data_IF_712822225931
#
_entry.id   IF_712822225931
#
_cell.length_a   1.000
_cell.length_b   1.000
_cell.length_c   1.000
_cell.angle_alpha   90.00
_cell.angle_beta   90.00
_cell.angle_gamma   90.00
#
_symmetry.space_group_name_H-M   'P 1'
#
loop_
_entity.id
_entity.type
_entity.pdbx_description
1 polymer ?
#
# COMPACT_ATOMS: atom_id res chain seq x y z
N UNK A 1 68.00 -40.81 42.26
CA UNK A 1 69.20 -40.91 40.95
C UNK A 1 67.86 -40.50 40.21
N UNK A 2 68.77 -40.23 38.76
CA UNK A 2 67.82 -39.60 37.04
C UNK A 2 66.91 -38.55 37.68
N UNK A 3 67.13 -37.33 36.71
CA UNK A 3 66.52 -37.11 35.83
C UNK A 3 64.84 -37.13 35.66
N UNK A 4 64.07 -36.35 35.03
CA UNK A 4 64.34 -34.46 34.06
C UNK A 4 63.56 -33.42 34.74
N UNK A 5 63.53 -32.61 34.21
CA UNK A 5 63.58 -31.39 32.87
C UNK A 5 61.91 -31.70 32.56
N UNK A 6 60.90 -31.00 32.56
CA UNK A 6 60.86 -29.25 32.17
C UNK A 6 59.55 -28.86 33.11
N UNK A 7 58.80 -27.64 33.10
CA UNK A 7 59.13 -26.29 32.69
C UNK A 7 58.97 -25.20 33.73
N UNK A 8 58.84 -23.64 33.01
CA UNK A 8 58.11 -22.81 33.64
C UNK A 8 57.09 -22.82 34.61
N UNK A 9 56.90 -21.95 35.99
CA UNK A 9 56.75 -20.59 35.70
C UNK A 9 55.46 -19.72 35.62
N UNK A 10 54.76 -19.25 35.96
CA UNK A 10 55.38 -18.49 37.73
C UNK A 10 53.54 -18.05 38.17
N UNK A 11 53.30 -17.98 39.18
CA UNK A 11 52.34 -17.16 40.47
C UNK A 11 51.20 -16.33 39.38
N UNK A 12 50.02 -17.07 40.03
CA UNK A 12 48.92 -16.30 40.57
C UNK A 12 48.24 -15.16 40.28
N UNK A 13 47.03 -15.24 40.95
CA UNK A 13 46.56 -15.03 42.50
C UNK A 13 45.21 -15.49 42.72
N UNK A 14 45.26 -15.81 43.78
CA UNK A 14 43.70 -15.66 44.50
C UNK A 14 42.35 -16.09 44.22
N UNK A 15 40.90 -16.98 44.35
CA UNK A 15 40.33 -16.98 45.50
C UNK A 15 39.20 -15.86 45.96
N UNK A 16 38.12 -15.79 46.48
CA UNK A 16 37.05 -16.92 46.34
C UNK A 16 35.70 -17.13 45.83
N UNK A 17 35.25 -18.23 46.13
CA UNK A 17 33.56 -17.60 46.16
C UNK A 17 33.00 -16.84 46.91
N UNK A 18 31.90 -16.42 46.48
CA UNK A 18 30.20 -16.22 47.31
C UNK A 18 29.25 -16.19 45.82
N UNK A 19 28.31 -16.63 46.61
CA UNK A 19 27.03 -16.93 45.23
C UNK A 19 25.79 -16.56 45.71
N UNK A 20 24.31 -16.12 45.19
CA UNK A 20 22.82 -15.53 45.76
C UNK A 20 22.95 -14.61 46.71
N UNK A 21 22.52 -13.31 45.69
CA UNK A 21 21.00 -12.73 46.96
C UNK A 21 20.96 -12.06 45.38
N UNK A 22 19.42 -12.16 45.25
CA UNK A 22 18.68 -11.75 43.87
C UNK A 22 17.83 -10.88 44.68
N UNK A 23 17.91 -9.47 44.26
CA UNK A 23 16.77 -8.24 44.11
C UNK A 23 16.87 -7.89 42.89
N UNK A 24 15.82 -7.73 41.98
CA UNK A 24 15.88 -6.88 41.02
C UNK A 24 15.49 -5.62 41.37
N UNK A 25 16.45 -5.10 40.81
CA UNK A 25 16.46 -3.60 40.40
C UNK A 25 16.31 -2.94 39.31
N UNK A 26 15.19 -1.49 39.71
CA UNK A 26 14.66 -1.30 38.21
C UNK A 26 15.44 -0.06 37.28
N UNK A 27 16.20 -1.22 36.33
CA UNK A 27 16.29 -0.61 35.14
C UNK A 27 15.30 0.00 34.34
N UNK A 28 14.67 0.98 34.95
CA UNK A 28 14.36 2.14 34.03
C UNK A 28 15.23 2.48 32.93
N UNK A 29 15.32 1.50 31.54
CA UNK A 29 16.17 1.92 30.39
C UNK A 29 15.60 3.66 30.16
N UNK A 30 16.01 4.37 30.66
CA UNK A 30 15.81 5.93 29.98
C UNK A 30 15.46 5.80 28.15
N UNK A 31 14.65 6.14 28.08
CA UNK A 31 14.32 6.36 26.51
C UNK A 31 14.69 7.88 26.51
N UNK A 32 16.27 8.53 26.15
CA UNK A 32 16.87 9.31 25.98
C UNK A 32 15.54 9.12 24.39
N UNK A 33 14.69 9.89 24.11
CA UNK A 33 13.85 10.59 23.04
C UNK A 33 14.88 11.60 22.50
N UNK A 34 15.99 11.68 21.92
CA UNK A 34 17.03 12.25 21.11
C UNK A 34 15.90 13.34 20.36
N UNK A 35 15.90 14.59 20.99
CA UNK A 35 15.31 15.51 20.53
C UNK A 35 15.60 15.79 19.13
N UNK A 36 15.11 15.33 17.81
CA UNK A 36 14.93 16.11 16.64
C UNK A 36 14.35 16.87 16.87
N UNK A 37 14.42 18.01 16.28
CA UNK A 37 13.24 19.23 15.81
C UNK A 37 12.63 18.57 14.97
N UNK A 38 11.20 18.87 15.63
CA UNK A 38 10.06 18.27 15.20
C UNK A 38 10.04 18.76 13.30
N UNK A 39 10.28 18.23 12.57
CA UNK A 39 10.49 18.99 10.68
C UNK A 39 8.63 19.20 10.49
N UNK A 40 8.56 20.76 10.33
CA UNK A 40 7.23 21.19 9.85
C UNK A 40 7.31 22.05 8.04
N UNK A 41 6.12 22.02 7.88
CA UNK A 41 6.03 22.52 6.97
C UNK A 41 6.58 23.47 6.48
N UNK A 42 6.77 25.02 7.24
CA UNK A 42 7.76 25.77 7.12
C UNK A 42 9.10 25.65 6.92
N UNK A 43 9.83 24.75 7.40
CA UNK A 43 10.91 24.06 6.95
C UNK A 43 11.00 23.56 5.52
N UNK A 44 10.05 22.76 5.41
CA UNK A 44 9.69 22.25 3.97
C UNK A 44 9.81 23.48 2.58
N UNK A 45 8.90 24.49 3.04
CA UNK A 45 9.07 25.93 2.32
C UNK A 45 10.08 26.52 2.33
N UNK A 46 11.21 26.34 3.31
CA UNK A 46 12.31 26.84 2.81
C UNK A 46 13.62 26.56 1.41
N UNK A 47 12.69 25.10 1.38
CA UNK A 47 13.32 24.41 0.27
C UNK A 47 12.72 24.08 -0.94
N UNK A 48 12.17 24.95 -0.96
CA UNK A 48 11.02 25.48 -2.25
C UNK A 48 10.96 26.66 -2.28
N UNK A 49 11.58 26.76 -4.10
CA UNK A 49 11.30 27.71 -4.75
C UNK A 49 9.74 28.43 -4.76
N UNK A 50 9.18 29.61 -4.25
CA UNK A 50 7.38 29.11 -4.44
C UNK A 50 7.02 30.16 -5.81
N UNK A 51 5.41 29.60 -5.68
CA UNK A 51 4.94 29.68 -7.03
C UNK A 51 4.32 31.33 -7.14
N UNK A 52 4.72 31.88 -8.22
CA UNK A 52 4.51 33.20 -8.37
C UNK A 52 2.42 33.06 -9.13
N UNK A 53 2.06 32.31 -8.95
CA UNK A 53 0.49 31.52 -9.68
C UNK A 53 0.32 30.50 -8.22
N UNK A 54 -1.21 30.96 -7.89
CA UNK A 54 -2.05 29.73 -7.51
C UNK A 54 -2.84 28.56 -8.43
N UNK A 55 -2.60 29.22 -9.95
CA UNK A 55 -2.44 27.93 -10.87
C UNK A 55 -1.96 26.49 -10.77
N UNK A 56 -2.78 25.43 -10.91
CA UNK A 56 -1.92 24.17 -11.18
C UNK A 56 -2.32 23.73 -12.80
N UNK A 57 -1.34 22.98 -13.05
CA UNK A 57 -1.95 22.22 -14.43
C UNK A 57 -3.36 21.75 -14.83
N UNK A 58 -3.90 21.77 -15.63
CA UNK A 58 -4.86 21.68 -15.89
C UNK A 58 -5.37 20.44 -15.53
N UNK A 59 -4.41 19.24 -16.38
CA UNK A 59 -4.45 17.50 -15.75
C UNK A 59 -4.71 17.46 -14.37
N UNK A 60 -4.32 18.51 -13.54
CA UNK A 60 -4.14 18.05 -11.85
C UNK A 60 -5.83 19.20 -11.71
N UNK A 61 -6.19 20.40 -12.57
CA UNK A 61 -6.82 20.74 -11.64
C UNK A 61 -8.33 19.82 -12.10
N UNK A 62 -8.35 18.92 -12.98
CA UNK A 62 -8.96 18.23 -13.65
C UNK A 62 -9.74 17.21 -12.46
N UNK A 63 -8.17 16.41 -12.38
CA UNK A 63 -8.18 15.63 -11.11
C UNK A 63 -8.64 15.45 -9.73
N UNK A 64 -8.24 17.19 -9.13
CA UNK A 64 -9.31 17.80 -7.71
C UNK A 64 -10.68 17.84 -8.36
N UNK A 65 -11.01 17.84 -9.22
CA UNK A 65 -12.35 18.33 -9.79
C UNK A 65 -12.99 16.96 -9.66
N UNK A 66 -12.75 15.81 -10.61
CA UNK A 66 -13.15 14.73 -10.43
C UNK A 66 -13.37 13.81 -9.08
N UNK A 67 -12.07 14.33 -8.61
CA UNK A 67 -12.17 13.50 -6.89
C UNK A 67 -13.26 14.30 -6.10
N UNK A 68 -13.75 15.66 -6.37
CA UNK A 68 -14.16 16.54 -5.62
C UNK A 68 -15.88 15.62 -5.93
N UNK A 69 -16.05 15.55 -7.16
CA UNK A 69 -17.00 15.09 -7.47
C UNK A 69 -17.52 13.42 -6.86
N UNK A 70 -16.52 12.68 -6.91
CA UNK A 70 -16.58 11.19 -5.89
C UNK A 70 -16.25 10.99 -4.97
N UNK A 71 -16.01 11.88 -4.44
CA UNK A 71 -16.35 12.30 -2.61
C UNK A 71 -17.77 12.62 -2.46
N UNK A 72 -18.19 13.67 -2.65
CA UNK A 72 -19.30 14.13 -2.32
C UNK A 72 -20.28 12.90 -3.37
N UNK A 73 -20.31 12.61 -4.10
CA UNK A 73 -20.94 10.95 -4.32
C UNK A 73 -21.27 10.00 -3.21
N UNK A 74 -20.28 9.63 -3.04
CA UNK A 74 -19.73 8.45 -2.14
C UNK A 74 -19.79 8.64 -0.70
N UNK A 75 -19.05 9.98 -0.10
CA UNK A 75 -18.77 10.39 1.08
C UNK A 75 -19.75 11.17 1.51
N UNK A 76 -20.05 11.92 0.41
CA UNK A 76 -21.07 13.34 1.02
C UNK A 76 -20.24 14.62 1.30
N UNK A 77 -20.49 14.51 3.04
CA UNK A 77 -20.07 15.45 4.09
C UNK A 77 -19.20 14.57 4.76
N UNK A 78 -18.58 13.47 5.26
CA UNK A 78 -17.86 12.34 5.92
C UNK A 78 -16.18 13.40 5.59
N UNK A 79 -15.89 13.51 4.10
CA UNK A 79 -15.05 14.23 3.80
C UNK A 79 -15.04 15.30 2.50
N UNK A 80 -14.59 16.32 2.50
CA UNK A 80 -14.70 16.84 1.21
C UNK A 80 -13.46 17.96 1.26
N UNK A 81 -12.95 18.07 0.13
CA UNK A 81 -11.88 19.40 -0.53
C UNK A 81 -12.63 20.57 0.12
N UNK A 82 -12.05 21.48 0.76
CA UNK A 82 -12.67 22.85 0.31
C UNK A 82 -11.68 24.49 0.33
N UNK A 83 -10.40 23.52 0.00
CA UNK A 83 -9.61 24.23 -0.50
C UNK A 83 -7.83 23.85 -0.94
N UNK A 84 -7.50 24.84 -1.87
CA UNK A 84 -6.00 24.42 -2.45
C UNK A 84 -5.48 25.23 -2.37
N UNK A 85 -3.52 25.35 -1.73
CA UNK A 85 -2.41 26.47 -2.09
C UNK A 85 -1.66 26.13 -2.46
N UNK A 86 -1.28 26.68 -3.39
CA UNK A 86 0.00 26.06 -4.16
C UNK A 86 1.27 26.85 -3.65
N UNK A 87 1.78 25.67 -3.10
CA UNK A 87 3.35 26.43 -2.50
C UNK A 87 4.94 26.83 -3.23
N UNK A 88 4.54 25.45 -4.30
CA UNK A 88 5.91 25.86 -5.41
C UNK A 88 6.30 24.69 -5.75
N UNK A 89 7.90 24.63 -5.61
CA UNK A 89 8.66 23.79 -6.75
C UNK A 89 9.53 23.29 -5.78
N UNK A 90 9.59 22.17 -5.39
CA UNK A 90 10.86 21.74 -4.06
C UNK A 90 12.37 21.93 -5.04
N UNK A 91 13.39 22.72 -4.51
CA UNK A 91 14.44 23.12 -4.98
C UNK A 91 15.27 22.39 -4.47
N UNK A 92 15.89 21.61 -3.59
CA UNK A 92 16.27 21.05 -3.23
C UNK A 92 16.73 19.11 -2.91
N UNK A 93 17.28 18.70 -2.67
CA UNK A 93 17.04 17.34 -2.33
C UNK A 93 16.68 17.33 -0.86
N UNK A 94 17.13 18.66 -0.15
CA UNK A 94 16.66 18.34 1.81
C UNK A 94 14.88 18.33 1.53
N UNK A 95 14.84 19.56 0.70
CA UNK A 95 13.53 19.40 0.54
C UNK A 95 12.87 18.48 -0.13
N UNK A 96 13.15 17.57 -0.65
CA UNK A 96 12.58 16.14 -1.40
C UNK A 96 12.53 15.01 0.46
N UNK A 97 13.50 15.08 0.66
CA UNK A 97 13.52 14.61 2.07
C UNK A 97 12.93 14.44 3.60
N UNK A 98 12.94 16.19 2.99
CA UNK A 98 11.92 17.12 4.35
C UNK A 98 10.26 16.60 4.15
N UNK A 99 10.40 16.42 2.94
CA UNK A 99 8.72 15.98 2.51
C UNK A 99 8.39 14.78 2.54
N UNK A 100 9.42 13.36 2.29
CA UNK A 100 9.09 12.32 2.66
C UNK A 100 8.97 11.88 4.22
N UNK A 101 10.08 12.73 5.18
CA UNK A 101 9.99 12.86 6.62
C UNK A 101 8.11 13.44 6.94
N UNK A 102 7.80 14.65 6.24
CA UNK A 102 6.37 15.23 6.58
C UNK A 102 5.45 14.23 6.77
N UNK A 103 5.23 13.68 5.43
CA UNK A 103 3.97 12.80 5.07
C UNK A 103 4.11 11.02 5.90
N UNK A 104 5.19 11.17 6.19
CA UNK A 104 5.27 9.53 7.26
C UNK A 104 5.50 10.23 8.35
N UNK A 105 5.29 11.16 9.07
CA UNK A 105 4.75 11.83 10.86
C UNK A 105 3.83 11.46 11.44
N UNK A 106 3.81 10.46 12.30
CA UNK A 106 3.13 9.80 13.26
C UNK A 106 1.59 11.18 13.34
N UNK A 107 1.60 12.38 13.23
CA UNK A 107 0.91 13.16 13.03
C UNK A 107 -0.18 13.89 11.66
N UNK A 108 0.14 13.35 10.95
CA UNK A 108 -0.20 13.84 9.74
C UNK A 108 -1.67 12.76 9.70
N UNK A 109 -2.56 12.95 9.09
CA UNK A 109 -3.64 12.54 8.30
C UNK A 109 -3.44 12.08 7.24
N UNK A 110 -3.89 10.39 7.29
CA UNK A 110 -3.97 9.80 6.50
C UNK A 110 -5.25 8.79 6.08
N UNK A 111 -6.13 8.60 4.74
CA UNK A 111 -7.06 7.43 4.51
C UNK A 111 -7.04 6.56 4.19
N UNK A 112 -8.17 5.48 4.60
CA UNK A 112 -7.72 4.25 3.28
C UNK A 112 -9.14 3.40 3.54
N UNK A 113 -9.51 2.36 2.09
CA UNK A 113 -10.93 2.11 2.36
C UNK A 113 -10.97 2.61 1.19
N UNK A 114 -12.43 1.81 0.46
CA UNK A 114 -13.20 1.74 -1.17
C UNK A 114 -13.95 2.56 -0.82
N UNK A 115 -14.25 4.00 -1.51
CA UNK A 115 -15.26 4.87 -1.43
C UNK A 115 -16.27 4.36 -1.91
N UNK A 116 -16.27 3.54 -2.46
CA UNK A 116 -17.84 2.92 -3.35
C UNK A 116 -18.35 1.37 -2.08
N UNK A 117 -17.68 1.18 -0.95
CA UNK A 117 -17.96 0.85 0.12
C UNK A 117 -17.81 1.96 1.42
N UNK A 118 -18.08 3.02 1.48
CA UNK A 118 -18.25 3.87 2.93
C UNK A 118 -17.63 3.16 4.10
N UNK A 119 -18.28 2.05 4.10
CA UNK A 119 -17.85 1.32 5.99
C UNK A 119 -16.51 1.12 5.61
N UNK A 120 -16.09 0.51 4.60
CA UNK A 120 -14.47 0.25 4.69
C UNK A 120 -13.17 1.51 5.01
N UNK A 121 -14.13 3.20 5.13
CA UNK A 121 -13.81 3.99 4.76
C UNK A 121 -12.93 4.36 6.32
N UNK A 122 -11.89 4.55 6.13
CA UNK A 122 -10.89 5.04 7.63
C UNK A 122 -9.87 6.10 7.24
N UNK A 123 -10.53 6.93 8.25
CA UNK A 123 -9.51 8.73 7.97
C UNK A 123 -9.03 9.07 9.43
N UNK A 124 -7.79 9.37 9.54
CA UNK A 124 -7.31 9.87 11.42
C UNK A 124 -5.52 10.05 11.07
N UNK A 125 -4.92 10.28 11.78
CA UNK A 125 -3.66 10.74 12.11
C UNK A 125 -2.85 9.44 11.84
N UNK A 126 -1.59 9.06 11.01
CA UNK A 126 -0.96 7.85 11.18
C UNK A 126 -0.68 7.07 12.45
N UNK A 127 -0.29 7.69 13.38
CA UNK A 127 -0.16 7.60 14.63
C UNK A 127 -1.53 6.87 15.57
N UNK A 128 -2.66 7.28 15.23
CA UNK A 128 -4.09 7.59 15.63
C UNK A 128 -4.39 6.18 14.98
N UNK A 129 -3.83 6.25 13.78
CA UNK A 129 -4.94 4.38 12.44
C UNK A 129 -3.92 3.57 13.06
N UNK A 130 -2.44 3.89 12.88
CA UNK A 130 -1.23 2.61 13.02
C UNK A 130 -0.57 2.54 14.57
N UNK A 131 -0.08 1.54 15.23
CA UNK A 131 0.75 1.14 15.70
C UNK A 131 1.68 0.21 15.91
N UNK A 132 2.99 0.29 16.84
CA UNK A 132 3.57 -1.20 17.18
C UNK A 132 4.53 -0.67 15.44
N UNK A 133 4.43 -2.41 15.08
CA UNK A 133 5.12 -2.75 13.68
C UNK A 133 4.50 -2.31 12.45
N UNK A 134 2.63 -2.51 13.10
CA UNK A 134 1.94 -1.88 11.56
C UNK A 134 2.03 -0.45 11.53
N UNK A 135 2.88 0.45 12.23
CA UNK A 135 2.98 1.94 12.44
C UNK A 135 4.26 1.98 11.23
N UNK A 136 5.56 1.21 11.88
CA UNK A 136 6.62 1.04 11.22
C UNK A 136 6.30 1.00 9.58
N UNK A 137 5.90 -0.25 9.23
CA UNK A 137 5.09 -0.78 8.43
C UNK A 137 4.45 -0.08 7.22
N UNK A 138 3.55 0.82 7.77
CA UNK A 138 2.62 1.51 7.10
C UNK A 138 3.92 3.12 6.46
N UNK A 139 4.61 3.65 7.84
CA UNK A 139 5.54 4.47 7.55
C UNK A 139 6.90 4.26 6.42
N UNK A 140 7.22 3.39 6.50
CA UNK A 140 8.26 2.81 5.32
C UNK A 140 7.72 2.37 3.60
N UNK A 141 6.53 1.79 4.02
CA UNK A 141 5.61 1.67 2.71
C UNK A 141 5.40 3.03 2.35
N UNK A 142 5.02 3.86 2.67
CA UNK A 142 4.53 5.32 2.26
C UNK A 142 5.92 5.81 1.84
N UNK A 143 7.72 5.88 2.72
CA UNK A 143 8.54 6.40 2.04
C UNK A 143 8.93 6.00 0.92
N UNK A 144 8.78 4.19 0.87
CA UNK A 144 8.82 3.59 -0.63
C UNK A 144 8.44 4.33 -1.63
N UNK A 145 6.94 3.88 -1.41
CA UNK A 145 6.23 4.08 -2.72
C UNK A 145 6.56 5.45 -3.18
N UNK A 146 6.72 6.86 -2.57
CA UNK A 146 7.25 7.98 -2.80
C UNK A 146 9.06 8.21 -3.54
N UNK A 147 9.77 7.25 -2.87
CA UNK A 147 11.02 7.78 -2.70
C UNK A 147 11.60 8.20 -4.56
N UNK A 148 10.86 7.46 -5.47
CA UNK A 148 11.41 7.76 -7.22
C UNK A 148 10.64 9.05 -7.63
N UNK A 149 9.58 9.31 -6.69
CA UNK A 149 9.39 10.61 -7.52
C UNK A 149 9.35 11.44 -6.67
N UNK A 150 9.24 11.86 -5.57
CA UNK A 150 10.04 13.02 -4.85
C UNK A 150 11.39 13.06 -5.05
N UNK A 151 11.66 13.93 -6.21
CA UNK A 151 13.10 14.31 -6.55
C UNK A 151 13.16 16.66 -6.08
N UNK A 152 14.09 16.98 -6.22
CA UNK A 152 14.46 18.29 -6.84
C UNK A 152 13.43 18.06 -8.11
N UNK A 153 12.39 19.49 -8.03
CA UNK A 153 11.75 19.86 -9.05
C UNK A 153 10.31 19.33 -9.41
N UNK A 154 9.72 18.76 -8.52
CA UNK A 154 8.46 17.97 -7.95
C UNK A 154 7.56 19.02 -7.60
N UNK A 155 6.68 19.31 -7.69
CA UNK A 155 5.65 20.47 -7.58
C UNK A 155 4.49 20.28 -6.62
N UNK A 156 4.59 21.02 -5.18
CA UNK A 156 3.66 21.10 -4.10
C UNK A 156 2.68 21.83 -3.97
N UNK A 157 1.73 21.46 -3.25
CA UNK A 157 0.20 22.20 -3.01
C UNK A 157 -0.06 21.67 -1.23
N UNK A 158 -0.35 22.32 -0.41
CA UNK A 158 -1.45 22.26 0.79
C UNK A 158 -2.82 22.19 0.24
N UNK A 159 -3.67 20.83 0.33
CA UNK A 159 -4.86 20.15 0.05
C UNK A 159 -5.54 20.57 1.54
N UNK A 160 -6.43 21.15 1.95
CA UNK A 160 -7.52 21.40 2.26
C UNK A 160 -8.90 20.90 2.76
N UNK A 161 -8.74 19.77 3.46
CA UNK A 161 -10.39 18.96 3.96
C UNK A 161 -11.07 19.19 5.37
N UNK A 162 -12.22 18.84 5.12
CA UNK A 162 -13.16 19.10 5.65
C UNK A 162 -13.91 17.74 5.93
N UNK A 163 -13.58 17.25 7.38
CA UNK A 163 -14.01 15.71 7.58
C UNK A 163 -14.42 15.77 9.18
N UNK A 164 -15.16 14.33 9.32
CA UNK A 164 -15.55 14.24 10.72
C UNK A 164 -15.18 14.35 11.81
N UNK A 165 -13.76 14.24 11.80
CA UNK A 165 -12.72 14.99 12.70
C UNK A 165 -12.53 16.28 12.83
N UNK A 166 -12.91 17.20 11.82
CA UNK A 166 -13.06 18.53 11.40
C UNK A 166 -11.72 18.77 10.61
N UNK A 167 -11.16 20.25 10.11
CA UNK A 167 -10.26 20.56 8.87
C UNK A 167 -9.43 20.20 9.35
N UNK A 168 -8.31 19.93 8.49
CA UNK A 168 -7.00 19.62 8.71
C UNK A 168 -6.33 19.41 6.59
N UNK A 169 -5.02 19.82 6.85
CA UNK A 169 -4.61 19.84 5.65
C UNK A 169 -3.36 18.76 5.75
N UNK A 170 -2.90 18.55 4.28
CA UNK A 170 -1.96 17.60 3.66
C UNK A 170 -1.58 18.01 2.43
N UNK A 171 0.02 17.52 2.47
CA UNK A 171 0.96 17.72 1.48
C UNK A 171 0.57 17.19 0.26
N UNK A 172 -0.11 17.32 -0.80
CA UNK A 172 -0.24 16.85 -2.46
C UNK A 172 1.20 17.35 -3.48
N UNK A 173 1.78 16.31 -3.57
CA UNK A 173 2.71 16.89 -5.10
C UNK A 173 2.59 16.00 -6.13
N UNK A 174 2.53 16.86 -7.34
CA UNK A 174 2.13 16.71 -8.35
C UNK A 174 3.21 17.16 -9.72
N UNK A 175 3.18 16.70 -10.91
CA UNK A 175 3.59 17.39 -11.89
C UNK A 175 2.55 17.69 -12.88
N UNK A 176 3.08 18.42 -14.15
CA UNK A 176 2.11 18.59 -15.62
C UNK A 176 1.34 17.71 -15.56
N UNK A 177 1.41 16.33 -15.56
CA UNK A 177 0.87 15.41 -16.13
C UNK A 177 -0.03 14.99 -15.05
N UNK A 178 -0.34 15.29 -13.85
CA UNK A 178 -1.19 15.23 -12.47
C UNK A 178 -0.60 15.25 -11.30
N UNK A 179 -1.42 14.49 -10.19
CA UNK A 179 -1.26 14.44 -8.75
C UNK A 179 0.02 13.25 -8.59
N UNK A 180 0.92 13.46 -8.09
CA UNK A 180 2.28 11.94 -7.83
C UNK A 180 1.24 11.50 -6.82
N UNK A 181 1.16 12.15 -5.40
CA UNK A 181 0.72 11.16 -4.43
C UNK A 181 0.57 12.43 -2.84
N UNK A 182 -0.44 12.15 -2.18
CA UNK A 182 -1.01 12.83 -1.44
C UNK A 182 -2.11 11.81 -0.23
N UNK A 183 -1.83 11.77 1.28
CA UNK A 183 -2.01 10.64 2.17
C UNK A 183 -3.85 10.62 1.56
N UNK A 184 -4.43 11.51 1.28
CA UNK A 184 -5.64 11.22 0.92
C UNK A 184 -6.09 10.67 -0.46
N UNK A 185 -5.91 11.67 -1.54
CA UNK A 185 -5.91 10.73 -2.79
C UNK A 185 -5.34 9.66 -3.36
N UNK A 186 -4.02 9.43 -2.62
CA UNK A 186 -3.02 8.22 -2.71
C UNK A 186 -3.70 7.19 -1.76
N UNK A 187 -4.47 7.39 -0.67
CA UNK A 187 -4.82 6.58 0.31
C UNK A 187 -6.21 5.66 0.35
N UNK A 188 -7.14 6.58 -0.41
CA UNK A 188 -8.49 5.85 -0.82
C UNK A 188 -8.58 5.26 -2.52
N UNK A 189 -9.61 4.29 -2.53
CA UNK A 189 -9.72 3.50 -3.98
C UNK A 189 -11.18 3.72 -4.28
N UNK A 190 -11.41 3.64 -5.61
CA UNK A 190 -12.79 3.28 -6.22
C UNK A 190 -12.44 1.97 -6.76
N UNK A 191 -13.74 0.80 -6.70
CA UNK A 191 -13.98 -0.14 -6.82
C UNK A 191 -14.67 -0.64 -7.15
N UNK A 192 -15.48 -1.35 -7.98
CA UNK A 192 -16.81 -2.46 -8.10
C UNK A 192 -16.19 -3.47 -7.26
N UNK A 193 -16.91 -3.61 -6.02
CA UNK A 193 -16.28 -5.36 -5.72
C UNK A 193 -17.29 -6.62 -6.33
N UNK A 194 -18.04 -6.26 -7.13
CA UNK A 194 -18.72 -7.50 -8.35
C UNK A 194 -17.34 -7.66 -9.22
N UNK A 195 -16.67 -6.88 -9.54
CA UNK A 195 -15.72 -7.17 -10.72
C UNK A 195 -16.41 -6.93 -12.31
N UNK A 196 -15.82 -7.33 -13.28
CA UNK A 196 -15.92 -7.29 -14.61
C UNK A 196 -15.84 -9.29 -14.90
N UNK A 197 -16.32 -9.56 -15.69
CA UNK A 197 -16.68 -11.34 -15.99
C UNK A 197 -17.13 -11.23 -17.79
N UNK A 198 -16.22 -11.67 -18.45
CA UNK A 198 -16.25 -12.30 -20.13
C UNK A 198 -16.01 -13.69 -20.08
N UNK A 199 -16.62 -13.94 -21.37
CA UNK A 199 -16.63 -15.66 -21.55
C UNK A 199 -16.42 -15.88 -23.31
N UNK A 200 -16.25 -16.91 -23.48
CA UNK A 200 -16.38 -17.12 -25.15
C UNK A 200 -18.12 -17.26 -25.42
N UNK A 201 -18.16 -16.59 -26.42
CA UNK A 201 -19.93 -17.22 -27.21
C UNK A 201 -19.54 -18.82 -27.25
N UNK A 202 -20.97 -19.20 -26.58
CA UNK A 202 -21.69 -20.78 -27.16
C UNK A 202 -22.01 -20.97 -28.31
N UNK A 203 -21.58 -20.02 -29.35
CA UNK A 203 -21.99 -20.19 -30.61
C UNK A 203 -20.55 -20.55 -31.39
N UNK A 204 -19.16 -20.61 -31.01
CA UNK A 204 -18.00 -20.49 -31.23
C UNK A 204 -17.76 -21.82 -31.88
N UNK A 205 -17.01 -21.91 -32.69
CA UNK A 205 -16.91 -23.41 -33.65
C UNK A 205 -15.27 -24.07 -32.53
N UNK A 206 -15.11 -24.07 -31.95
CA UNK A 206 -13.75 -24.08 -31.19
C UNK A 206 -14.01 -25.15 -30.59
N UNK A 207 -12.51 -25.72 -30.53
CA UNK A 207 -11.90 -27.13 -29.20
C UNK A 207 -11.77 -26.49 -27.79
N UNK A 208 -12.10 -25.23 -27.43
CA UNK A 208 -11.91 -24.76 -26.20
C UNK A 208 -13.03 -23.39 -26.16
N UNK A 209 -12.87 -23.15 -24.57
CA UNK A 209 -13.71 -22.60 -24.23
C UNK A 209 -13.69 -21.88 -22.78
N UNK A 210 -13.61 -20.44 -22.62
CA UNK A 210 -12.76 -19.48 -21.65
C UNK A 210 -13.58 -18.75 -20.67
N UNK A 211 -13.30 -18.67 -19.34
CA UNK A 211 -13.42 -17.62 -18.96
C UNK A 211 -12.75 -17.04 -18.09
N UNK A 212 -13.13 -15.63 -18.03
CA UNK A 212 -12.19 -14.59 -17.59
C UNK A 212 -13.33 -13.88 -16.38
N UNK A 213 -12.59 -13.07 -15.22
CA UNK A 213 -12.92 -12.58 -14.38
C UNK A 213 -11.86 -11.14 -13.69
N UNK A 214 -11.84 -10.05 -13.29
CA UNK A 214 -11.40 -9.12 -13.36
C UNK A 214 -11.93 -8.36 -12.08
N UNK A 215 -10.85 -7.32 -11.46
CA UNK A 215 -11.14 -5.81 -10.44
C UNK A 215 -9.91 -5.13 -11.16
N UNK A 216 -10.66 -3.75 -11.01
CA UNK A 216 -10.31 -2.32 -11.62
C UNK A 216 -10.24 -1.91 -10.17
N UNK A 217 -8.90 -1.01 -9.83
CA UNK A 217 -9.25 -0.19 -8.71
C UNK A 217 -8.67 0.71 -9.58
N UNK A 218 -9.47 2.22 -9.02
CA UNK A 218 -9.12 3.24 -9.82
C UNK A 218 -8.72 4.49 -8.69
N UNK A 219 -8.22 5.23 -8.91
CA UNK A 219 -7.93 6.42 -7.90
C UNK A 219 -8.89 7.38 -7.64
N UNK A 220 -8.71 8.16 -6.65
CA UNK A 220 -9.98 8.88 -6.13
C UNK A 220 -10.68 9.82 -7.20
N UNK A 221 -9.55 9.99 -8.31
CA UNK A 221 -10.19 10.97 -9.41
C UNK A 221 -10.72 10.33 -10.72
N UNK A 222 -10.97 8.82 -10.23
CA UNK A 222 -11.96 7.83 -11.51
C UNK A 222 -10.70 7.48 -12.49
N UNK A 223 -9.27 7.25 -12.74
CA UNK A 223 -8.40 6.79 -13.83
C UNK A 223 -7.96 5.86 -13.38
N UNK A 224 -7.72 4.85 -13.63
CA UNK A 224 -7.03 3.24 -14.07
C UNK A 224 -5.40 3.47 -12.66
N UNK A 225 -5.71 2.59 -11.67
CA UNK A 225 -4.62 2.68 -10.84
C UNK A 225 -4.05 1.25 -10.49
N UNK A 226 -4.61 -0.18 -11.47
CA UNK A 226 -4.40 -1.09 -11.03
C UNK A 226 -5.59 -2.28 -11.48
N UNK A 227 -5.38 -3.33 -11.64
CA UNK A 227 -6.05 -4.63 -12.15
C UNK A 227 -5.87 -5.76 -11.73
N UNK A 228 -6.77 -6.76 -10.90
CA UNK A 228 -6.57 -8.21 -10.94
C UNK A 228 -7.05 -8.24 -11.34
N UNK A 229 -6.68 -10.16 -12.47
CA UNK A 229 -7.49 -11.25 -12.49
C UNK A 229 -7.71 -12.54 -12.74
N UNK A 230 -8.39 -13.43 -13.27
CA UNK A 230 -7.87 -14.45 -13.84
C UNK A 230 -9.00 -15.16 -14.96
N UNK A 231 -8.21 -15.76 -15.98
CA UNK A 231 -8.97 -16.70 -17.03
C UNK A 231 -8.65 -18.17 -16.89
N UNK A 232 -9.51 -18.53 -16.88
CA UNK A 232 -9.42 -20.17 -16.83
C UNK A 232 -9.84 -20.71 -18.51
N UNK A 233 -9.05 -21.00 -19.19
CA UNK A 233 -9.47 -21.89 -19.94
C UNK A 233 -9.45 -23.87 -20.38
N UNK A 234 -10.70 -24.18 -20.74
CA UNK A 234 -11.08 -25.83 -21.14
C UNK A 234 -10.65 -26.14 -22.37
N UNK A 235 -9.99 -27.18 -22.98
CA UNK A 235 -9.85 -27.54 -24.29
C UNK A 235 -11.12 -28.99 -24.18
N UNK A 236 -11.62 -29.25 -25.34
CA UNK A 236 -12.17 -30.44 -25.24
C UNK A 236 -12.48 -31.37 -26.89
N UNK A 237 -12.51 -32.30 -26.57
CA UNK A 237 -12.81 -33.17 -27.66
C UNK A 237 -14.05 -33.95 -27.60
N UNK A 238 -15.34 -33.49 -28.73
CA UNK A 238 -16.46 -33.54 -28.75
C UNK A 238 -17.03 -33.14 -27.12
N UNK A 239 -17.78 -33.87 -26.87
CA UNK A 239 -18.18 -33.14 -25.22
C UNK A 239 -17.24 -33.68 -24.08
N UNK A 240 -16.01 -33.80 -24.25
CA UNK A 240 -15.27 -34.34 -23.48
C UNK A 240 -13.84 -33.35 -22.99
N UNK A 241 -13.45 -32.98 -22.21
CA UNK A 241 -12.99 -31.53 -21.81
C UNK A 241 -11.62 -32.92 -21.71
N UNK A 242 -10.49 -32.49 -22.37
CA UNK A 242 -9.48 -33.01 -22.69
C UNK A 242 -7.84 -32.10 -21.86
N UNK A 243 -7.92 -31.06 -22.26
CA UNK A 243 -6.99 -30.23 -21.15
C UNK A 243 -7.71 -29.24 -19.90
N UNK A 244 -7.28 -28.46 -19.34
CA UNK A 244 -7.63 -27.04 -18.60
C UNK A 244 -6.10 -26.69 -18.32
N UNK A 245 -6.43 -24.93 -18.55
CA UNK A 245 -5.25 -24.30 -18.02
C UNK A 245 -5.98 -22.91 -17.63
N UNK A 246 -4.83 -22.49 -16.51
CA UNK A 246 -5.01 -20.94 -16.26
C UNK A 246 -4.04 -20.22 -15.94
N UNK A 247 -4.70 -18.59 -16.02
CA UNK A 247 -3.66 -17.42 -16.07
C UNK A 247 -4.13 -16.71 -15.47
N UNK A 248 -3.42 -15.90 -14.60
CA UNK A 248 -3.87 -14.93 -13.68
C UNK A 248 -2.86 -13.43 -13.56
N UNK A 249 -3.38 -12.67 -13.25
CA UNK A 249 -2.67 -11.34 -13.48
C UNK A 249 -2.34 -10.36 -11.59
N UNK A 250 -1.94 -9.80 -11.65
CA UNK A 250 -1.96 -8.20 -10.79
C UNK A 250 -1.12 -7.30 -11.00
N UNK A 251 -1.68 -5.99 -11.39
CA UNK A 251 -0.78 -4.70 -11.25
C UNK A 251 -1.26 -3.47 -10.50
N UNK A 252 -0.64 -2.56 -10.51
CA UNK A 252 -0.95 -1.32 -9.60
C UNK A 252 0.43 -0.31 -9.95
N UNK A 253 -0.28 0.68 -10.42
CA UNK A 253 0.69 1.83 -10.65
C UNK A 253 1.72 2.59 -9.25
N UNK A 254 1.13 2.07 -8.19
CA UNK A 254 1.89 2.76 -6.95
C UNK A 254 1.21 1.77 -5.99
N UNK A 255 1.63 0.74 -5.03
CA UNK A 255 1.64 -0.13 -3.81
C UNK A 255 1.72 -1.61 -4.15
N UNK A 256 0.71 -2.36 -3.95
CA UNK A 256 1.44 -3.84 -3.96
C UNK A 256 0.53 -4.40 -4.65
N UNK A 257 1.05 -5.67 -5.90
CA UNK A 257 -0.16 -6.57 -6.57
C UNK A 257 0.71 -7.49 -6.22
N UNK A 258 -0.30 -8.83 -6.09
CA UNK A 258 0.05 -10.08 -6.47
C UNK A 258 -1.47 -11.16 -6.70
N UNK A 259 -0.69 -12.05 -7.63
CA UNK A 259 -1.94 -12.79 -8.22
C UNK A 259 -1.47 -14.27 -7.80
N UNK A 260 -1.82 -15.50 -7.51
CA UNK A 260 -1.59 -16.77 -8.49
C UNK A 260 -2.94 -17.59 -8.25
N UNK A 261 -2.80 -18.17 -9.17
CA UNK A 261 -3.63 -19.68 -9.55
C UNK A 261 -3.20 -21.04 -9.85
N UNK A 262 -4.04 -22.20 -10.15
CA UNK A 262 -3.94 -23.11 -10.27
C UNK A 262 -5.09 -23.99 -10.35
N UNK A 263 -5.14 -25.10 -11.08
CA UNK A 263 -5.72 -26.20 -11.60
C UNK A 263 -5.64 -26.66 -10.94
N UNK A 264 -6.96 -27.21 -10.45
CA UNK A 264 -7.48 -27.95 -9.10
C UNK A 264 -7.87 -29.49 -9.78
N UNK A 265 -8.34 -29.30 -10.73
CA UNK A 265 -9.48 -30.53 -12.03
C UNK A 265 -9.23 -30.45 -13.01
N UNK A 266 -9.31 -31.58 -13.51
CA UNK A 266 -9.56 -31.40 -15.23
C UNK A 266 -9.59 -33.01 -15.57
N UNK A 267 -11.11 -33.47 -15.21
CA UNK A 267 -11.85 -34.22 -15.44
C UNK A 267 -12.82 -34.38 -16.79
N UNK A 268 -13.26 -35.35 -17.46
CA UNK A 268 -13.82 -35.08 -18.78
C UNK A 268 -15.06 -34.44 -18.75
N UNK A 269 -15.70 -34.22 -17.64
CA UNK A 269 -16.84 -33.18 -17.48
C UNK A 269 -16.58 -31.47 -17.39
N UNK A 270 -15.65 -31.13 -16.74
CA UNK A 270 -14.93 -29.77 -16.50
C UNK A 270 -13.84 -29.56 -15.89
N UNK A 271 -13.00 -28.63 -16.46
CA UNK A 271 -12.00 -27.84 -15.94
C UNK A 271 -12.32 -27.19 -14.48
N UNK A 272 -11.44 -27.33 -13.46
CA UNK A 272 -11.32 -26.55 -12.51
C UNK A 272 -10.03 -25.79 -12.02
N UNK A 273 -10.31 -24.18 -11.67
CA UNK A 273 -9.01 -23.25 -11.37
C UNK A 273 -9.38 -23.24 -9.56
N UNK A 274 -8.25 -22.98 -8.56
CA UNK A 274 -8.52 -22.24 -7.32
C UNK A 274 -7.62 -21.08 -7.91
N UNK A 275 -7.94 -19.37 -7.26
CA UNK A 275 -7.54 -18.60 -7.32
C UNK A 275 -7.38 -17.78 -6.10
N UNK A 276 -6.71 -16.51 -6.07
CA UNK A 276 -6.16 -15.76 -5.21
C UNK A 276 -5.43 -14.58 -5.96
N UNK A 277 -5.83 -13.79 -5.39
CA UNK A 277 -5.49 -11.81 -6.23
C UNK A 277 -5.68 -10.57 -4.93
N UNK A 278 -4.58 -10.33 -5.17
CA UNK A 278 -4.70 -9.07 -3.98
C UNK A 278 -3.90 -7.73 -5.16
N UNK A 279 -4.90 -6.66 -4.35
CA UNK A 279 -3.92 -5.49 -4.74
C UNK A 279 -4.12 -4.85 -3.16
N UNK A 280 -3.05 -4.04 -3.25
CA UNK A 280 -2.98 -3.02 -1.91
C UNK A 280 -2.27 -2.00 -1.89
N UNK A 281 -2.67 -0.66 -1.01
CA UNK A 281 -1.81 0.63 -0.98
C UNK A 281 -0.49 0.60 -0.73
N UNK A 282 0.63 1.12 -0.78
CA UNK A 282 1.14 1.47 0.26
C UNK A 282 2.08 1.04 1.47
N UNK A 283 0.59 1.40 2.80
CA UNK A 283 0.77 1.22 3.84
C UNK A 283 -0.10 0.22 4.04
N UNK A 284 -0.55 -0.99 3.38
CA UNK A 284 -0.59 -2.07 3.81
C UNK A 284 0.37 -3.12 3.41
N UNK A 285 0.49 -4.36 3.83
CA UNK A 285 0.68 -5.99 3.51
C UNK A 285 0.16 -6.68 2.86
N UNK A 286 0.24 -7.35 1.76
CA UNK A 286 -0.42 -8.70 1.58
C UNK A 286 0.51 -9.67 1.50
N UNK A 287 0.06 -10.89 2.17
CA UNK A 287 0.73 -11.98 2.83
C UNK A 287 -0.22 -13.32 1.60
N UNK A 288 0.66 -14.49 1.66
CA UNK A 288 -0.36 -14.88 0.83
C UNK A 288 0.41 -16.55 0.87
N UNK A 289 -0.44 -17.39 1.06
CA UNK A 289 -0.22 -18.71 1.22
C UNK A 289 -0.90 -19.59 -0.09
N UNK A 290 0.27 -20.23 -0.70
CA UNK A 290 -0.33 -20.85 -1.89
C UNK A 290 -0.44 -22.41 -1.81
N UNK A 291 -0.50 -22.86 -0.39
CA UNK A 291 -0.91 -24.17 -0.19
C UNK A 291 -2.47 -23.68 0.16
N UNK A 292 -3.28 -23.16 0.18
CA UNK A 292 -4.56 -22.74 0.69
C UNK A 292 -5.32 -21.98 -0.26
N UNK A 293 -4.38 -21.16 -0.96
CA UNK A 293 -4.76 -19.94 -1.55
C UNK A 293 -5.59 -18.86 -0.76
N UNK A 294 -5.45 -18.77 0.43
CA UNK A 294 -6.13 -17.19 1.10
C UNK A 294 -4.90 -16.16 1.10
N UNK A 295 -5.22 -14.99 0.83
CA UNK A 295 -4.59 -13.56 0.74
C UNK A 295 -4.81 -13.89 2.24
N UNK A 296 -3.70 -13.18 3.08
CA UNK A 296 -4.52 -12.06 4.17
C UNK A 296 -3.85 -10.99 4.07
N UNK A 297 -4.32 -9.56 5.21
CA UNK A 297 -3.70 -8.72 4.97
C UNK A 297 -3.19 -8.00 6.29
N UNK A 298 -2.38 -7.45 6.66
CA UNK A 298 -1.92 -6.14 8.20
C UNK A 298 -2.01 -4.87 7.37
N UNK A 299 -1.60 -4.18 8.40
CA UNK A 299 -1.92 -2.48 8.47
C UNK A 299 -3.53 -1.73 8.18
N UNK A 300 -3.58 -0.91 7.48
CA UNK A 300 -4.93 0.02 7.43
C UNK A 300 -4.83 0.14 5.32
N UNK A 301 -4.10 -0.60 4.85
CA UNK A 301 -4.41 -0.22 3.00
C UNK A 301 -5.84 -0.63 2.71
N UNK A 302 -6.16 0.33 1.72
CA UNK A 302 -7.16 0.04 0.55
C UNK A 302 -6.75 -1.40 -0.02
N UNK A 303 -7.79 -2.16 -0.08
CA UNK A 303 -7.48 -3.74 -0.76
C UNK A 303 -7.96 -4.27 -1.44
N UNK A 304 -7.93 -4.81 -2.35
CA UNK A 304 -8.70 -5.89 -2.85
C UNK A 304 -8.88 -7.09 -3.03
N UNK A 305 -9.06 -7.72 -2.45
CA UNK A 305 -8.77 -9.09 -2.41
C UNK A 305 -10.10 -9.66 -2.44
N UNK A 306 -9.60 -11.15 -3.92
CA UNK A 306 -10.69 -11.76 -4.14
C UNK A 306 -10.11 -13.24 -4.57
N UNK A 307 -10.49 -14.18 -3.64
CA UNK A 307 -10.00 -15.35 -3.66
C UNK A 307 -11.48 -16.38 -3.87
N UNK A 308 -11.30 -17.83 -4.55
CA UNK A 308 -12.39 -18.58 -4.55
C UNK A 308 -12.07 -19.71 -5.49
N UNK A 309 -12.83 -20.22 -6.08
CA UNK A 309 -12.56 -21.64 -6.77
C UNK A 309 -13.65 -21.43 -8.13
N UNK A 310 -13.35 -21.69 -9.80
CA UNK A 310 -14.35 -21.46 -10.73
C UNK A 310 -14.17 -22.81 -11.56
N UNK A 311 -14.79 -23.59 -11.02
CA UNK A 311 -15.84 -24.42 -13.07
C UNK A 311 -16.08 -23.85 -13.78
N UNK A 312 -15.11 -24.57 -15.14
CA UNK A 312 -15.84 -24.50 -16.47
C UNK A 312 -16.14 -25.67 -16.87
N UNK A 313 -17.13 -25.80 -17.20
CA UNK A 313 -17.86 -27.12 -18.43
C UNK A 313 -17.76 -26.27 -19.48
N UNK A 314 -17.85 -27.37 -20.47
CA UNK A 314 -17.88 -27.15 -21.90
C UNK A 314 -19.05 -26.07 -22.45
#
# INVERSE_FOLDING_TARGET
MKKLVTTFKVFAVLSVLALHSCQNENNEMNQQETIQAKVTVDDLKKEITPSSSQSVPEAVQIQLNESGKNLETYLKNDLQIVGVTVLGKISTQQGAELSKKLITDKNQFIASGNIMDPSTVKIGKVGDLYHGEDLTTAQQGLKEAITEELKPGTQVMEVTWNGKSGKFTTLCFYGDSGIIWDNIFGGLVMMDTRGHSEASDEASKVASKWYKQWWTANWLWGSKRGEAGYQITIYYSGSTVSNADVSDWGYISLGKAKSESKITKRTGAYGQCRYALGLCTPTGSLSFNSTNFSVSFSGLGSNIVSNGTKSLYP
#
